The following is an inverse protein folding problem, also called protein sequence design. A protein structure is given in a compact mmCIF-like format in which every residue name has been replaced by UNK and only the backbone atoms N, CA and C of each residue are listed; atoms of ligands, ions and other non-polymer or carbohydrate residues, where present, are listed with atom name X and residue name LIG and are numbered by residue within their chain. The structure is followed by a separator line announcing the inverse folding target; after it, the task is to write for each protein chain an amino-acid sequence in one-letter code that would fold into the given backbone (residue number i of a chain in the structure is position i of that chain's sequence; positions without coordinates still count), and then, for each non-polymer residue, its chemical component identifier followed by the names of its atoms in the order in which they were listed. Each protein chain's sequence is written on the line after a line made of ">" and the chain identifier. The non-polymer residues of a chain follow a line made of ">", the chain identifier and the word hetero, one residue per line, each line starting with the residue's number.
data_IF_456217688442
#
_entry.id   IF_456217688442
#
_cell.length_a   1.000
_cell.length_b   1.000
_cell.length_c   1.000
_cell.angle_alpha   90.00
_cell.angle_beta   90.00
_cell.angle_gamma   90.00
#
_symmetry.space_group_name_H-M   'P 1'
#
loop_
_entity.id
_entity.type
_entity.pdbx_description
1 polymer ?
#
# COMPACT_ATOMS: atom_id res chain seq x y z
N UNK A 1 -13.08 0.47 -13.03
CA UNK A 1 -14.01 1.61 -13.67
C UNK A 1 -12.50 2.58 -14.07
N UNK A 2 -12.51 3.50 -15.28
CA UNK A 2 -11.28 3.94 -15.31
C UNK A 2 -12.48 5.53 -15.19
N UNK A 3 -13.44 5.99 -14.63
CA UNK A 3 -14.12 6.93 -14.52
C UNK A 3 -14.00 7.95 -13.51
N UNK A 4 -13.23 9.07 -13.93
CA UNK A 4 -12.76 10.11 -13.15
C UNK A 4 -14.00 10.41 -11.79
N UNK A 5 -14.72 10.38 -11.68
CA UNK A 5 -16.19 10.38 -11.24
C UNK A 5 -16.66 9.76 -9.94
N UNK A 6 -15.92 8.23 -10.67
CA UNK A 6 -16.21 7.15 -9.43
C UNK A 6 -15.40 7.56 -8.18
N UNK A 7 -16.27 7.20 -6.83
CA UNK A 7 -15.39 6.54 -5.69
C UNK A 7 -14.35 5.94 -5.85
N UNK A 8 -13.21 6.35 -5.38
CA UNK A 8 -12.18 5.77 -5.62
C UNK A 8 -12.15 4.27 -4.62
N UNK A 9 -11.32 3.16 -4.74
CA UNK A 9 -10.98 2.29 -3.08
C UNK A 9 -10.33 2.81 -2.12
N UNK A 10 -10.83 3.09 -1.31
CA UNK A 10 -10.23 3.92 -0.06
C UNK A 10 -8.67 3.76 0.24
N UNK A 11 -8.55 2.71 0.19
CA UNK A 11 -7.07 2.24 0.65
C UNK A 11 -5.97 2.07 -0.36
N UNK A 12 -6.27 1.76 -1.56
CA UNK A 12 -5.62 1.77 -2.57
C UNK A 12 -5.15 4.06 -2.64
N UNK A 13 -6.24 4.53 -2.73
CA UNK A 13 -6.17 6.10 -2.93
C UNK A 13 -5.47 6.73 -1.71
N UNK A 14 -5.24 6.04 -0.68
CA UNK A 14 -4.61 6.39 0.21
C UNK A 14 -3.25 5.99 0.33
N UNK A 15 -2.52 5.22 -0.47
CA UNK A 15 -1.86 4.87 -0.38
C UNK A 15 -1.32 5.61 -1.48
N UNK A 16 -2.04 6.40 -2.46
CA UNK A 16 -1.37 6.92 -3.41
C UNK A 16 -1.32 9.03 -2.66
N UNK A 17 -2.26 8.90 -2.39
CA UNK A 17 -2.01 10.50 -1.24
C UNK A 17 -1.13 10.45 -0.50
N UNK A 18 -0.50 9.25 0.65
CA UNK A 18 0.45 9.21 1.42
C UNK A 18 1.78 9.13 0.51
N UNK A 19 1.98 8.96 -0.80
CA UNK A 19 3.24 8.61 -1.28
C UNK A 19 3.71 10.04 -1.31
N UNK A 20 2.61 10.37 -2.26
CA UNK A 20 2.40 12.32 -2.73
C UNK A 20 2.55 13.17 -1.57
N UNK A 21 1.91 13.16 -0.19
CA UNK A 21 2.96 13.88 0.83
C UNK A 21 3.95 13.68 1.29
N UNK A 22 4.34 12.80 1.21
CA UNK A 22 5.70 12.42 1.37
C UNK A 22 6.78 12.31 0.73
N UNK A 23 6.69 12.84 -0.66
CA UNK A 23 7.30 13.68 -1.71
C UNK A 23 8.52 12.53 -2.51
N UNK A 24 7.64 10.98 -2.13
CA UNK A 24 8.31 9.76 -2.98
C UNK A 24 7.37 9.91 -4.37
N UNK A 25 8.68 9.77 -5.05
CA UNK A 25 8.32 9.59 -6.53
C UNK A 25 7.98 8.50 -7.17
N UNK A 26 6.81 8.72 -7.59
CA UNK A 26 5.87 7.33 -8.52
C UNK A 26 6.18 7.52 -9.37
N UNK A 27 6.56 8.79 -10.80
CA UNK A 27 6.70 8.34 -12.00
C UNK A 27 7.90 8.06 -12.55
N UNK A 28 7.76 6.49 -13.43
CA UNK A 28 8.96 5.80 -13.08
C UNK A 28 9.25 4.91 -12.47
N UNK A 29 8.60 4.84 -10.84
CA UNK A 29 9.30 3.64 -10.50
C UNK A 29 8.84 2.32 -10.56
N UNK A 30 9.67 1.92 -10.36
CA UNK A 30 9.20 0.28 -9.81
C UNK A 30 8.75 0.17 -8.88
N UNK A 31 7.43 -0.48 -8.57
CA UNK A 31 6.30 -0.61 -7.49
C UNK A 31 6.22 -2.25 -7.36
N UNK A 32 6.38 -3.20 -6.63
CA UNK A 32 5.90 -4.09 -5.90
C UNK A 32 4.96 -4.40 -5.74
N UNK A 33 4.09 -4.83 -5.25
CA UNK A 33 2.77 -5.12 -4.57
C UNK A 33 2.66 -6.72 -4.48
N UNK A 34 2.67 -6.57 -3.01
CA UNK A 34 2.64 -8.24 -2.69
C UNK A 34 1.35 -8.19 -1.88
N UNK A 35 0.42 -8.95 -2.88
CA UNK A 35 -0.95 -9.24 -2.44
C UNK A 35 -2.04 -8.77 -3.87
N UNK A 36 -2.90 -9.79 -4.04
CA UNK A 36 -3.80 -9.84 -5.24
C UNK A 36 -4.99 -9.09 -4.97
N UNK A 37 -5.16 -9.09 -3.84
CA UNK A 37 -6.66 -9.04 -2.94
C UNK A 37 -7.56 -7.86 -3.70
N UNK A 38 -8.78 -7.84 -4.15
CA UNK A 38 -9.54 -7.15 -4.82
C UNK A 38 -9.82 -5.61 -4.03
N UNK A 39 -9.71 -5.57 -2.46
CA UNK A 39 -9.55 -4.59 -1.36
C UNK A 39 -8.58 -3.65 -1.92
N UNK A 40 -7.14 -4.47 -1.87
CA UNK A 40 -5.94 -3.47 -2.02
C UNK A 40 -5.13 -3.82 -3.50
N UNK A 41 -4.38 -4.81 -3.59
CA UNK A 41 -3.42 -5.17 -4.41
C UNK A 41 -3.96 -4.92 -5.62
N UNK A 42 -5.10 -5.47 -6.54
CA UNK A 42 -5.27 -5.21 -7.75
C UNK A 42 -5.63 -3.75 -8.02
N UNK A 43 -6.73 -2.91 -7.17
CA UNK A 43 -7.31 -1.63 -7.31
C UNK A 43 -5.68 -1.07 -7.20
N UNK A 44 -5.27 -1.02 -6.78
CA UNK A 44 -3.78 -0.47 -6.49
C UNK A 44 -2.71 -0.19 -7.73
N UNK A 45 -2.64 -1.50 -8.36
CA UNK A 45 -2.14 -1.84 -9.30
C UNK A 45 -2.61 -0.90 -10.41
N UNK A 46 -3.84 -0.50 -11.01
CA UNK A 46 -4.63 0.65 -11.59
C UNK A 46 -4.26 1.80 -11.29
N UNK A 47 -4.23 2.16 -10.34
CA UNK A 47 -4.00 3.13 -9.77
C UNK A 47 -2.97 4.04 -10.22
N UNK A 48 -1.91 2.94 -9.63
CA UNK A 48 -0.30 3.41 -9.72
C UNK A 48 0.29 3.62 -11.14
N UNK A 49 -0.42 2.60 -12.01
CA UNK A 49 -0.04 2.68 -13.40
C UNK A 49 -0.96 3.56 -14.46
N UNK A 50 -1.74 4.58 -13.50
CA UNK A 50 -2.75 5.42 -14.41
C UNK A 50 -1.26 6.82 -14.65
N UNK A 51 -1.87 7.41 -16.24
CA UNK A 51 -1.25 8.86 -16.60
C UNK A 51 -1.40 9.78 -14.89
N UNK A 52 -0.24 10.29 -14.78
CA UNK A 52 0.19 11.33 -13.44
C UNK A 52 0.55 10.63 -12.38
N UNK A 53 0.28 8.98 -12.17
CA UNK A 53 0.74 8.33 -10.92
C UNK A 53 2.08 7.77 -12.22
N UNK A 54 2.21 6.83 -13.71
CA UNK A 54 2.84 6.81 -14.12
C UNK A 54 4.38 5.90 -13.87
N UNK A 55 3.12 5.20 -12.36
CA UNK A 55 4.49 4.17 -12.09
C UNK A 55 4.40 2.12 -12.86
N UNK A 56 5.33 1.18 -13.05
CA UNK A 56 5.70 0.15 -13.44
C UNK A 56 5.08 -1.09 -12.03
N UNK A 57 4.33 -1.32 -12.18
CA UNK A 57 3.83 -2.39 -11.53
C UNK A 57 3.91 -3.51 -11.60
N UNK A 58 4.06 -4.65 -10.34
CA UNK A 58 4.02 -6.25 -10.59
C UNK A 58 3.77 -6.55 -9.39
N UNK A 59 2.47 -6.90 -9.57
CA UNK A 59 1.90 -7.63 -8.69
C UNK A 59 1.95 -8.90 -8.18
N UNK A 60 2.89 -9.39 -7.08
CA UNK A 60 3.02 -10.46 -6.88
C UNK A 60 2.04 -11.05 -5.58
N UNK A 61 2.23 -12.28 -5.35
CA UNK A 61 1.37 -13.50 -5.07
C UNK A 61 1.82 -15.03 -4.50
N UNK A 62 1.44 -15.38 -3.54
CA UNK A 62 1.93 -16.72 -3.34
C UNK A 62 2.21 -17.76 -4.63
N UNK A 63 2.57 -17.71 -5.76
CA UNK A 63 2.57 -19.07 -6.70
C UNK A 63 3.47 -18.08 -7.79
N UNK A 64 3.83 -16.42 -7.09
CA UNK A 64 4.81 -16.08 -8.17
C UNK A 64 6.28 -16.35 -8.06
N UNK A 65 7.14 -16.69 -8.80
CA UNK A 65 8.76 -17.19 -9.04
C UNK A 65 9.01 -15.84 -8.64
N UNK A 66 10.49 -16.19 -7.78
CA UNK A 66 11.22 -14.94 -7.97
C UNK A 66 10.72 -13.74 -6.80
N UNK A 67 9.90 -14.22 -6.07
CA UNK A 67 9.31 -12.92 -5.47
C UNK A 67 10.02 -12.07 -4.81
N UNK A 68 10.97 -12.21 -4.24
CA UNK A 68 12.46 -11.71 -3.67
C UNK A 68 13.19 -10.96 -4.70
N UNK A 69 13.17 -10.93 -5.77
CA UNK A 69 14.54 -10.78 -6.49
C UNK A 69 13.09 -9.44 -7.54
N UNK A 70 11.81 -9.90 -6.95
CA UNK A 70 11.47 -8.53 -7.75
C UNK A 70 11.13 -7.41 -6.63
N UNK A 71 10.90 -7.68 -5.81
CA UNK A 71 10.93 -6.91 -4.35
C UNK A 71 12.33 -6.04 -4.40
N UNK A 72 13.44 -6.65 -4.56
CA UNK A 72 15.13 -6.15 -4.38
C UNK A 72 15.27 -5.34 -5.92
N UNK A 73 14.04 -5.07 -6.89
CA UNK A 73 14.10 -4.09 -7.90
C UNK A 73 13.69 -3.09 -7.18
N UNK A 74 12.43 -3.11 -6.85
CA UNK A 74 11.27 -2.31 -6.27
C UNK A 74 11.61 -0.91 -5.73
N UNK A 75 11.24 0.45 -6.19
CA UNK A 75 11.56 1.48 -5.17
C UNK A 75 10.67 1.72 -4.24
N UNK A 76 9.59 1.16 -4.50
CA UNK A 76 8.18 1.04 -4.05
C UNK A 76 7.42 -0.28 -3.43
N UNK A 77 7.52 -0.93 -2.08
CA UNK A 77 7.21 -2.20 -2.19
C UNK A 77 5.69 -1.67 -1.31
N UNK A 78 4.85 -2.42 -1.48
CA UNK A 78 3.60 -2.63 -0.67
C UNK A 78 3.46 -4.12 -0.57
N UNK A 79 3.25 -4.13 0.75
CA UNK A 79 2.79 -5.27 1.64
C UNK A 79 1.45 -5.05 2.10
N UNK A 80 0.18 -6.07 1.48
CA UNK A 80 -0.85 -6.75 1.50
C UNK A 80 -1.64 -7.84 2.00
N UNK A 81 -0.83 -8.68 2.17
CA UNK A 81 -0.84 -10.66 2.11
C UNK A 81 -1.74 -10.59 3.20
N UNK A 82 -1.54 -10.15 4.70
CA UNK A 82 -2.55 -10.50 5.82
C UNK A 82 -1.09 -11.48 6.30
N UNK A 83 -0.21 -11.98 6.36
CA UNK A 83 1.01 -12.84 6.90
C UNK A 83 2.08 -11.85 7.70
N UNK A 84 2.38 -11.85 8.89
CA UNK A 84 2.66 -11.31 9.88
C UNK A 84 4.71 -11.60 9.24
N UNK A 85 5.37 -10.29 9.18
CA UNK A 85 6.51 -10.20 8.71
C UNK A 85 6.95 -11.44 8.04
N UNK A 86 6.02 -11.03 7.03
CA UNK A 86 6.93 -11.74 5.86
C UNK A 86 7.72 -10.68 4.58
N UNK A 87 7.60 -9.94 5.20
CA UNK A 87 8.58 -9.27 4.15
C UNK A 87 9.60 -9.00 4.87
N UNK A 88 11.13 -9.52 4.12
CA UNK A 88 11.89 -9.35 5.52
C UNK A 88 13.22 -8.78 4.95
N UNK A 89 14.08 -7.69 5.76
CA UNK A 89 15.07 -6.64 5.36
C UNK A 89 15.81 -7.15 4.35
N UNK A 90 16.26 -8.28 3.93
CA UNK A 90 17.28 -8.92 2.80
C UNK A 90 16.62 -8.53 1.77
N UNK A 91 15.08 -8.46 1.42
CA UNK A 91 14.65 -8.06 -0.05
C UNK A 91 14.68 -6.95 -0.40
N UNK A 92 14.63 -5.88 0.53
CA UNK A 92 14.40 -4.60 0.14
C UNK A 92 15.87 -3.69 -0.53
N UNK A 93 15.58 -2.89 -1.57
CA UNK A 93 16.27 -2.34 -1.82
C UNK A 93 17.00 -0.93 -0.62
N UNK A 94 18.30 -0.89 -0.94
CA UNK A 94 18.35 -0.17 0.02
C UNK A 94 18.11 1.56 -0.08
N UNK A 95 17.29 2.63 0.62
CA UNK A 95 16.41 3.61 0.43
C UNK A 95 15.05 3.63 -0.04
N UNK A 96 14.52 2.50 -1.26
CA UNK A 96 12.79 2.00 -1.00
C UNK A 96 12.41 2.76 -0.24
N UNK A 97 10.57 2.96 -0.45
CA UNK A 97 9.91 3.46 0.25
C UNK A 97 9.06 1.74 0.56
N UNK A 98 8.68 1.89 1.44
CA UNK A 98 7.94 0.11 2.13
C UNK A 98 6.64 1.10 2.74
N UNK A 99 5.51 0.57 2.43
CA UNK A 99 4.11 0.71 2.78
C UNK A 99 3.60 -0.82 3.40
N UNK A 100 3.49 -1.46 4.82
CA UNK A 100 2.51 -1.84 5.02
C UNK A 100 1.11 -1.69 5.10
N UNK A 101 0.51 -2.49 4.70
CA UNK A 101 -0.78 -2.48 4.79
C UNK A 101 -1.06 -3.65 5.62
N UNK A 102 -1.16 -5.15 5.50
CA UNK A 102 -1.50 -6.28 6.15
C UNK A 102 -1.46 -5.83 7.69
N UNK A 103 -2.67 -6.59 8.12
CA UNK A 103 -2.40 -6.68 9.35
C UNK A 103 -2.92 -8.38 10.10
N UNK A 104 -2.50 -8.72 10.69
CA UNK A 104 -2.00 -9.75 11.68
C UNK A 104 -2.16 -9.81 12.94
N UNK A 105 -3.41 -10.45 13.62
CA UNK A 105 -3.46 -10.47 15.20
C UNK A 105 -2.65 -11.74 15.57
N UNK A 106 -1.82 -11.28 16.02
CA UNK A 106 -0.73 -12.19 16.89
C UNK A 106 -1.34 -12.74 18.39
N UNK A 107 -1.09 -13.88 19.14
CA UNK A 107 -1.24 -13.66 20.69
C UNK A 107 0.80 -13.32 21.65
N UNK A 108 0.42 -12.10 22.29
CA UNK A 108 1.75 -12.06 22.33
C UNK A 108 1.66 -12.88 23.87
N UNK A 109 3.03 -12.74 24.83
CA UNK A 109 3.60 -13.54 25.37
C UNK A 109 2.88 -13.51 26.87
N UNK A 110 1.87 -12.69 27.00
CA UNK A 110 1.28 -12.44 28.18
C UNK A 110 -0.38 -12.66 28.02
N UNK A 111 -0.89 -13.76 26.62
CA UNK A 111 -2.11 -13.80 26.30
C UNK A 111 -2.57 -12.74 25.50
N UNK A 112 -2.38 -11.39 25.31
CA UNK A 112 -2.52 -10.41 25.26
C UNK A 112 -2.34 -10.56 23.28
N UNK A 113 -3.52 -10.31 22.27
CA UNK A 113 -3.26 -10.33 21.55
C UNK A 113 -2.75 -8.76 20.56
N UNK A 114 -1.78 -9.22 20.11
CA UNK A 114 -1.19 -7.44 19.61
C UNK A 114 -1.15 -7.46 17.93
N UNK A 115 -1.31 -6.70 17.38
CA UNK A 115 -2.00 -6.13 15.74
C UNK A 115 -0.30 -6.31 15.39
N UNK A 116 0.02 -7.02 14.20
CA UNK A 116 1.65 -6.15 13.22
C UNK A 116 0.99 -6.55 12.52
N UNK A 117 1.79 -6.15 11.62
CA UNK A 117 1.86 -5.95 10.49
C UNK A 117 2.49 -6.80 9.40
N UNK A 118 2.31 -6.89 8.03
CA UNK A 118 3.19 -7.89 7.31
C UNK A 118 4.63 -7.71 7.05
N UNK A 119 5.70 -6.17 7.12
CA UNK A 119 6.42 -6.34 6.85
C UNK A 119 7.05 -6.49 8.19
N UNK A 120 8.85 -7.35 8.42
CA UNK A 120 9.73 -7.57 9.30
C UNK A 120 10.25 -5.96 10.21
N UNK A 121 10.02 -5.69 11.76
CA UNK A 121 10.90 -4.35 11.63
C UNK A 121 11.95 -4.45 11.43
N UNK A 122 12.99 -4.94 10.83
CA UNK A 122 13.99 -4.93 10.76
C UNK A 122 14.01 -4.11 9.20
N UNK A 123 13.15 -4.02 8.66
CA UNK A 123 13.07 -3.18 7.14
C UNK A 123 13.59 -1.97 7.34
N UNK A 124 13.32 -1.20 8.81
CA UNK A 124 13.08 0.30 9.19
C UNK A 124 14.76 0.67 9.03
N UNK A 125 15.59 -0.30 9.09
CA UNK A 125 17.18 -0.29 9.26
C UNK A 125 17.42 -0.24 8.02
N UNK A 126 17.14 -0.57 6.32
CA UNK A 126 17.21 -0.37 5.42
C UNK A 126 16.23 0.62 4.40
N UNK A 127 14.92 0.39 4.58
CA UNK A 127 14.35 1.56 4.10
C UNK A 127 14.37 2.78 3.81
N UNK A 128 14.12 3.39 2.98
CA UNK A 128 14.41 5.11 3.44
C UNK A 128 13.14 5.77 3.51
N UNK A 129 12.08 5.24 3.50
CA UNK A 129 10.95 5.39 4.16
C UNK A 129 10.21 4.15 4.45
N UNK A 130 9.12 4.40 5.24
CA UNK A 130 8.86 2.91 6.29
C UNK A 130 7.03 3.60 6.69
N UNK A 131 6.08 3.13 6.03
CA UNK A 131 5.08 3.39 6.98
C UNK A 131 4.52 2.76 8.18
N UNK A 132 4.49 3.29 9.25
CA UNK A 132 4.46 2.45 10.28
C UNK A 132 3.05 1.31 10.05
N UNK A 133 3.07 0.22 10.98
CA UNK A 133 1.75 -0.25 11.08
C UNK A 133 1.98 -1.07 12.93
N UNK A 134 0.38 -0.10 13.19
CA UNK A 134 -0.72 0.59 12.79
C UNK A 134 0.49 1.67 12.71
N UNK A 135 -0.49 3.15 12.08
CA UNK A 135 -0.62 4.56 12.23
C UNK A 135 -0.12 4.94 10.79
N UNK A 136 -0.17 3.86 10.07
CA UNK A 136 0.49 4.85 8.44
C UNK A 136 -0.93 4.45 7.71
N UNK A 137 -0.77 3.38 6.56
CA UNK A 137 -2.26 3.37 5.48
C UNK A 137 -3.22 3.34 5.69
N UNK A 138 -3.65 2.64 7.68
CA UNK A 138 -5.24 2.36 7.97
C UNK A 138 -5.47 3.35 8.47
N UNK A 139 -5.04 4.97 9.08
CA UNK A 139 -5.82 6.18 9.38
C UNK A 139 -6.18 6.44 7.77
N UNK A 140 -5.17 6.61 6.91
CA UNK A 140 -5.64 6.97 5.60
C UNK A 140 -6.56 6.23 4.73
N UNK A 141 -7.06 5.22 4.96
CA UNK A 141 -8.26 4.49 4.45
C UNK A 141 -9.60 5.21 5.02
N UNK A 142 -9.71 5.43 6.45
CA UNK A 142 -10.96 6.34 6.75
C UNK A 142 -10.63 7.84 6.43
N UNK A 143 -9.48 8.45 6.16
CA UNK A 143 -9.31 9.67 5.51
C UNK A 143 -10.35 9.91 4.28
N UNK A 144 -10.02 8.74 3.13
CA UNK A 144 -10.21 8.68 1.96
C UNK A 144 -11.83 8.08 1.91
N UNK A 145 -12.56 7.51 3.09
CA UNK A 145 -13.73 7.21 2.73
C UNK A 145 -14.53 8.68 3.44
N UNK A 146 -13.94 9.25 4.04
CA UNK A 146 -14.71 10.60 4.29
C UNK A 146 -14.83 11.71 3.29
N UNK A 147 -13.33 11.27 2.68
CA UNK A 147 -13.57 12.38 1.04
C UNK A 147 -14.14 11.73 0.48
N UNK A 148 -14.20 10.40 0.36
CA UNK A 148 -15.57 9.89 -1.23
C UNK A 148 -16.64 10.26 -0.56
N UNK A 149 -16.86 10.29 0.70
CA UNK A 149 -19.10 10.74 0.82
C UNK A 149 -18.65 11.90 0.70
N UNK A 150 -18.02 13.01 1.15
CA UNK A 150 -18.00 14.63 1.00
C UNK A 150 -18.22 14.42 -0.72
N UNK A 151 -17.39 14.28 -1.75
CA UNK A 151 -17.07 14.36 -3.27
C UNK A 151 -18.23 14.22 -3.88
N UNK A 152 -18.89 12.81 -2.89
CA UNK A 152 -20.09 12.23 -3.47
C UNK A 152 -21.54 13.15 -3.34
N UNK A 153 -21.41 13.72 -1.87
CA UNK A 153 -22.48 14.75 -1.38
C UNK A 153 -22.72 16.12 -2.21
N UNK A 154 -21.14 16.42 -2.44
CA UNK A 154 -21.07 17.96 -3.47
C UNK A 154 -21.49 18.05 -4.63
N UNK A 155 -20.80 16.57 -5.75
CA UNK A 155 -21.23 16.63 -6.60
C UNK A 155 -23.06 16.11 -6.91
N UNK A 156 -23.49 15.79 -5.76
CA UNK A 156 -25.55 15.56 -6.28
C UNK A 156 -25.76 16.62 -5.60
N UNK A 157 -25.03 17.66 -5.01
CA UNK A 157 -25.76 18.92 -4.86
C UNK A 157 -25.74 19.70 -5.86
N UNK A 158 -24.69 19.94 -6.57
CA UNK A 158 -24.54 20.11 -8.27
C UNK A 158 -25.63 20.39 -9.04
N UNK A 159 -26.02 19.02 -8.83
CA UNK A 159 -26.97 18.24 -10.01
C UNK A 159 -28.31 18.29 -10.03
N UNK A 160 -29.11 19.27 -8.63
CA UNK A 160 -30.22 19.97 -8.45
C UNK A 160 -30.13 20.98 -8.47
#
# INVERSE_FOLDING_TARGET
>A
SGELDSPLPCTPAGIVELLSRYDIPTRGAEVAVIGRGVTVGRPLGLLMTRKGTDSTVTLLHSASRDLEHAVKRADIVVAALGVAHFVQPEWIKPGAAVLDVGITRVEGENGKATLVGDVDPGVAAVAGWLSPNPGGVGPMTRAMLVKNVVDTATRTAHLR
#
